data_IF_209611225812
#
_entry.id   IF_209611225812
#
_cell.length_a   1.000
_cell.length_b   1.000
_cell.length_c   1.000
_cell.angle_alpha   90.00
_cell.angle_beta   90.00
_cell.angle_gamma   90.00
#
_symmetry.space_group_name_H-M   'P 1'
#
loop_
_entity.id
_entity.type
_entity.pdbx_description
1 polymer ?
#
# COMPACT_ATOMS: atom_id res chain seq x y z
N UNK A 1 44.95 -48.72 -6.59
CA UNK A 1 45.23 -47.49 -7.36
C UNK A 1 45.09 -46.37 -6.72
N UNK A 2 46.66 -45.36 -6.44
CA UNK A 2 46.45 -44.12 -5.95
C UNK A 2 47.25 -43.30 -6.92
N UNK A 3 46.30 -42.13 -7.54
CA UNK A 3 46.76 -41.02 -8.54
C UNK A 3 48.04 -40.51 -8.02
N UNK A 4 48.47 -40.06 -8.94
CA UNK A 4 50.08 -38.88 -8.47
C UNK A 4 49.51 -37.42 -8.81
N UNK A 5 50.11 -37.06 -6.83
CA UNK A 5 50.04 -35.92 -6.83
C UNK A 5 50.82 -34.97 -7.84
N UNK A 6 50.17 -33.79 -8.01
CA UNK A 6 51.41 -33.13 -9.12
C UNK A 6 51.94 -32.20 -8.63
N UNK A 7 53.48 -31.29 -8.99
CA UNK A 7 54.60 -30.84 -8.54
C UNK A 7 53.85 -29.23 -7.80
N UNK A 8 54.36 -28.87 -6.47
CA UNK A 8 54.06 -27.67 -6.16
C UNK A 8 55.32 -26.78 -6.93
N UNK A 9 54.77 -25.81 -7.97
CA UNK A 9 55.17 -25.05 -8.24
C UNK A 9 55.82 -23.34 -7.41
N UNK A 10 56.98 -23.14 -6.95
CA UNK A 10 56.91 -21.98 -5.84
C UNK A 10 56.88 -20.59 -6.95
N UNK A 11 56.06 -20.24 -6.63
CA UNK A 11 55.52 -18.82 -7.64
C UNK A 11 56.53 -17.97 -6.70
N UNK A 12 57.45 -17.50 -7.32
CA UNK A 12 58.17 -16.06 -7.22
C UNK A 12 57.25 -15.38 -7.22
N UNK A 13 57.33 -14.38 -5.82
CA UNK A 13 56.16 -12.99 -5.78
C UNK A 13 57.07 -11.90 -6.20
N UNK A 14 57.43 -12.05 -8.04
CA UNK A 14 57.46 -10.65 -8.55
C UNK A 14 56.85 -9.40 -7.74
N UNK A 15 56.87 -8.87 -6.98
CA UNK A 15 56.14 -7.45 -6.74
C UNK A 15 56.07 -6.67 -7.62
N UNK A 16 54.97 -6.62 -7.96
CA UNK A 16 54.48 -5.57 -8.93
C UNK A 16 54.62 -4.54 -8.48
N UNK A 17 55.24 -2.94 -9.12
CA UNK A 17 54.55 -1.88 -8.72
C UNK A 17 53.24 -1.43 -9.00
N UNK A 18 52.11 -1.05 -7.93
CA UNK A 18 51.09 -0.57 -8.28
C UNK A 18 50.71 0.79 -8.55
N UNK A 19 51.25 0.64 -9.97
CA UNK A 19 50.68 1.96 -10.85
C UNK A 19 49.39 2.17 -10.93
N UNK A 20 48.78 2.12 -10.22
CA UNK A 20 46.93 2.85 -10.29
C UNK A 20 46.21 4.02 -9.47
N UNK A 21 47.31 5.49 -8.87
CA UNK A 21 47.01 6.21 -8.47
C UNK A 21 45.91 7.19 -9.28
N UNK A 22 46.32 7.44 -10.76
CA UNK A 22 46.27 8.02 -11.61
C UNK A 22 45.48 8.45 -12.41
N UNK A 23 43.96 7.32 -12.28
CA UNK A 23 42.91 7.28 -12.91
C UNK A 23 41.71 8.47 -12.17
N UNK A 24 41.92 8.99 -10.86
CA UNK A 24 40.88 9.74 -10.18
C UNK A 24 41.22 11.11 -10.65
N UNK A 25 42.21 12.12 -10.90
CA UNK A 25 41.95 13.13 -10.81
C UNK A 25 41.66 13.19 -12.09
N UNK A 26 41.61 12.36 -13.64
CA UNK A 26 40.86 12.91 -14.91
C UNK A 26 39.23 12.95 -14.59
N UNK A 27 39.17 11.70 -13.62
CA UNK A 27 37.46 12.03 -13.82
C UNK A 27 36.80 13.34 -13.31
N UNK A 28 37.58 13.63 -11.98
CA UNK A 28 37.59 15.10 -11.09
C UNK A 28 37.50 15.92 -12.05
N UNK A 29 38.54 16.09 -12.77
CA UNK A 29 38.26 17.48 -14.43
C UNK A 29 36.95 17.47 -15.14
N UNK A 30 36.80 16.29 -15.57
CA UNK A 30 35.93 15.57 -16.43
C UNK A 30 34.16 15.88 -15.75
N UNK A 31 34.07 15.52 -14.63
CA UNK A 31 32.97 15.91 -13.93
C UNK A 31 32.92 17.60 -13.46
N UNK A 32 33.87 18.05 -13.33
CA UNK A 32 33.75 19.79 -13.10
C UNK A 32 33.48 20.36 -14.29
N UNK A 33 34.19 20.12 -15.72
CA UNK A 33 33.78 20.61 -16.65
C UNK A 33 32.11 20.70 -17.22
N UNK A 34 31.98 19.27 -16.84
CA UNK A 34 30.38 18.60 -16.94
C UNK A 34 29.38 19.54 -15.99
N UNK A 35 30.02 19.66 -15.09
CA UNK A 35 29.08 20.79 -14.16
C UNK A 35 28.89 21.89 -14.41
N UNK A 36 30.26 22.81 -15.13
CA UNK A 36 30.13 23.99 -15.87
C UNK A 36 29.14 24.55 -16.62
N UNK A 37 29.42 23.65 -17.71
CA UNK A 37 28.63 23.35 -18.86
C UNK A 37 27.41 22.84 -18.71
N UNK A 38 26.81 22.48 -17.59
CA UNK A 38 25.48 22.40 -17.45
C UNK A 38 24.76 24.14 -16.63
N UNK A 39 25.81 24.49 -15.74
CA UNK A 39 25.38 25.59 -15.21
C UNK A 39 25.86 26.57 -16.08
N UNK A 40 25.85 26.89 -17.08
CA UNK A 40 26.20 27.90 -18.41
C UNK A 40 25.48 27.76 -19.13
N UNK A 41 24.66 26.10 -19.22
CA UNK A 41 23.58 25.74 -19.80
C UNK A 41 21.86 26.47 -19.08
N UNK A 42 22.18 26.29 -18.38
CA UNK A 42 21.26 26.68 -17.28
C UNK A 42 20.82 28.27 -16.98
N UNK A 43 21.96 29.12 -16.99
CA UNK A 43 22.18 30.42 -16.99
C UNK A 43 21.53 31.31 -18.44
N UNK A 44 22.49 30.46 -19.35
CA UNK A 44 21.42 30.62 -20.65
C UNK A 44 20.35 30.46 -21.11
N UNK A 45 19.23 29.56 -20.53
CA UNK A 45 18.01 29.11 -20.77
C UNK A 45 17.77 27.87 -21.84
N UNK A 46 19.60 27.85 -22.51
CA UNK A 46 19.10 26.83 -23.25
C UNK A 46 18.69 25.14 -22.49
N UNK A 47 19.26 24.98 -20.97
CA UNK A 47 18.79 24.00 -20.98
C UNK A 47 17.59 24.24 -19.75
N UNK A 48 16.14 25.18 -20.13
CA UNK A 48 15.09 25.19 -19.30
C UNK A 48 14.05 23.86 -20.12
N UNK A 49 14.14 23.02 -18.92
CA UNK A 49 13.45 21.98 -19.48
C UNK A 49 11.95 22.93 -19.30
N UNK A 50 11.13 22.82 -20.69
CA UNK A 50 9.88 22.89 -21.10
C UNK A 50 9.03 22.02 -20.23
N UNK A 51 8.52 22.29 -18.84
CA UNK A 51 7.95 21.48 -18.01
C UNK A 51 6.28 21.41 -18.85
N UNK A 52 5.76 22.21 -19.81
CA UNK A 52 4.17 22.08 -20.71
C UNK A 52 4.52 21.05 -21.44
N UNK A 53 5.53 20.60 -21.67
CA UNK A 53 5.56 19.33 -22.68
C UNK A 53 4.98 18.41 -21.81
N UNK A 54 5.53 18.45 -21.07
CA UNK A 54 5.03 17.06 -19.98
C UNK A 54 3.49 16.97 -18.86
N UNK A 55 2.78 18.45 -19.66
CA UNK A 55 1.65 18.71 -18.77
C UNK A 55 0.62 16.97 -19.03
N UNK A 56 0.07 16.24 -18.34
CA UNK A 56 -1.41 15.60 -18.56
C UNK A 56 -2.23 16.01 -19.14
N UNK A 57 -2.36 15.23 -20.80
CA UNK A 57 -3.74 15.94 -21.39
C UNK A 57 -4.58 16.02 -20.31
N UNK A 58 -5.48 16.80 -20.88
CA UNK A 58 -7.20 17.54 -20.72
C UNK A 58 -7.93 16.06 -20.60
N UNK A 59 -8.48 15.85 -21.18
CA UNK A 59 -8.73 14.39 -21.60
C UNK A 59 -8.46 13.29 -20.43
N UNK A 60 -7.32 12.80 -20.43
CA UNK A 60 -6.86 11.77 -19.36
C UNK A 60 -6.39 12.27 -18.00
N UNK A 61 -6.46 13.54 -17.37
CA UNK A 61 -6.77 14.24 -16.64
C UNK A 61 -8.07 14.54 -15.51
N UNK A 62 -9.14 14.54 -16.69
CA UNK A 62 -10.73 14.30 -16.23
C UNK A 62 -10.25 12.87 -16.02
N UNK A 63 -10.14 11.96 -16.85
CA UNK A 63 -10.65 10.36 -16.60
C UNK A 63 -9.81 10.03 -15.24
N UNK A 64 -8.84 10.34 -15.18
CA UNK A 64 -8.04 9.79 -13.55
C UNK A 64 -8.81 10.37 -12.53
N UNK A 65 -9.20 12.05 -12.44
CA UNK A 65 -10.05 12.33 -11.23
C UNK A 65 -11.13 11.87 -11.25
N UNK A 66 -12.19 11.42 -12.40
CA UNK A 66 -13.44 11.30 -12.14
C UNK A 66 -13.36 9.33 -11.08
N UNK A 67 -12.44 8.63 -11.98
CA UNK A 67 -12.26 7.43 -11.43
C UNK A 67 -11.79 7.04 -10.08
N UNK A 68 -11.15 8.53 -9.48
CA UNK A 68 -10.13 8.62 -7.91
C UNK A 68 -11.43 8.59 -7.28
N UNK A 69 -12.36 9.83 -7.70
CA UNK A 69 -13.13 10.40 -7.10
C UNK A 69 -14.51 9.30 -6.49
N UNK A 70 -14.77 8.67 -7.89
CA UNK A 70 -15.91 7.66 -7.72
C UNK A 70 -15.16 6.18 -6.68
N UNK A 71 -13.98 6.26 -7.16
CA UNK A 71 -13.63 4.81 -6.06
C UNK A 71 -13.10 5.49 -4.25
N UNK A 72 -13.53 7.28 -4.06
CA UNK A 72 -13.49 7.75 -2.62
C UNK A 72 -14.77 7.68 -2.47
N UNK A 73 -15.63 7.39 -2.95
CA UNK A 73 -17.50 8.04 -2.87
C UNK A 73 -17.68 6.27 -2.57
N UNK A 74 -17.47 5.45 -3.28
CA UNK A 74 -17.43 4.17 -2.94
C UNK A 74 -16.47 3.43 -1.57
N UNK A 75 -15.42 3.71 -1.42
CA UNK A 75 -14.75 2.95 -0.24
C UNK A 75 -15.98 4.14 0.72
N UNK A 76 -16.33 5.55 0.66
CA UNK A 76 -16.97 5.71 1.75
C UNK A 76 -18.21 5.15 1.83
N UNK A 77 -19.24 5.30 0.99
CA UNK A 77 -20.26 4.48 0.73
C UNK A 77 -20.05 2.46 1.65
N UNK A 78 -19.48 2.20 1.32
CA UNK A 78 -18.64 0.86 2.05
C UNK A 78 -18.69 0.62 4.10
N UNK A 79 -17.63 1.87 4.14
CA UNK A 79 -17.46 2.33 5.62
C UNK A 79 -18.71 2.67 6.08
N UNK A 80 -19.63 3.73 5.74
CA UNK A 80 -20.92 3.98 6.02
C UNK A 80 -21.59 2.51 6.30
N UNK A 81 -22.28 1.87 5.35
CA UNK A 81 -22.86 0.62 5.56
C UNK A 81 -22.31 -0.26 6.42
N UNK A 82 -21.43 -0.56 6.79
CA UNK A 82 -20.20 -1.30 7.71
C UNK A 82 -20.55 -0.79 9.02
N UNK A 83 -20.25 0.67 8.97
CA UNK A 83 -20.25 1.07 10.43
C UNK A 83 -21.94 1.25 10.96
N UNK A 84 -23.02 1.35 9.74
CA UNK A 84 -23.92 1.04 10.26
C UNK A 84 -25.02 -0.61 10.56
N UNK A 85 -24.19 -1.08 9.78
CA UNK A 85 -24.46 -2.73 9.88
C UNK A 85 -23.83 -3.39 11.88
N UNK A 86 -22.77 -2.70 11.99
CA UNK A 86 -21.96 -2.71 13.61
C UNK A 86 -23.09 -2.18 14.36
N UNK A 87 -23.74 -0.84 14.37
CA UNK A 87 -24.98 -0.10 15.01
C UNK A 87 -26.09 -1.12 15.17
N UNK A 88 -26.59 -1.48 13.97
CA UNK A 88 -27.80 -2.35 14.13
C UNK A 88 -27.38 -3.74 15.04
N UNK A 89 -26.27 -4.48 14.86
CA UNK A 89 -26.20 -5.21 15.54
C UNK A 89 -25.45 -5.29 17.10
N UNK A 90 -25.07 -4.31 17.62
CA UNK A 90 -25.16 -3.81 19.00
C UNK A 90 -26.25 -3.30 19.38
N UNK A 91 -27.17 -3.06 18.33
CA UNK A 91 -28.74 -2.63 19.17
C UNK A 91 -29.63 -3.86 19.38
N UNK A 92 -29.24 -5.11 18.31
CA UNK A 92 -29.39 -6.28 18.54
C UNK A 92 -29.04 -7.19 19.82
N UNK A 93 -28.26 -6.91 20.19
CA UNK A 93 -27.27 -7.60 21.32
C UNK A 93 -27.85 -6.91 22.29
N UNK A 94 -27.56 -5.71 22.67
CA UNK A 94 -28.15 -5.22 23.56
C UNK A 94 -30.18 -5.28 24.12
N UNK A 95 -30.94 -5.65 23.18
CA UNK A 95 -32.18 -6.20 23.41
C UNK A 95 -32.28 -7.14 23.83
N UNK A 96 -31.33 -8.56 23.25
CA UNK A 96 -30.91 -9.58 23.76
C UNK A 96 -30.44 -9.67 25.13
N UNK A 97 -29.26 -8.97 25.23
CA UNK A 97 -29.00 -8.80 26.84
C UNK A 97 -29.83 -8.59 28.10
N UNK A 98 -30.89 -7.87 27.65
CA UNK A 98 -32.07 -7.27 28.13
C UNK A 98 -33.09 -8.30 28.59
N UNK A 99 -33.61 -8.17 27.50
CA UNK A 99 -34.06 -10.16 27.30
C UNK A 99 -33.68 -11.09 28.28
N UNK A 100 -32.50 -11.13 28.19
CA UNK A 100 -31.76 -12.11 29.22
C UNK A 100 -31.97 -11.81 30.33
N UNK A 101 -31.60 -10.61 30.83
CA UNK A 101 -31.56 -10.36 32.25
C UNK A 101 -32.98 -10.37 33.41
N UNK A 102 -34.03 -9.56 31.81
CA UNK A 102 -35.34 -9.72 32.15
C UNK A 102 -36.02 -11.36 32.81
N UNK A 103 -35.59 -12.32 32.21
CA UNK A 103 -36.15 -13.89 32.15
C UNK A 103 -35.19 -13.95 33.41
N UNK A 104 -33.85 -13.63 33.96
CA UNK A 104 -33.59 -14.05 35.41
C UNK A 104 -34.41 -13.10 36.71
N UNK A 105 -35.55 -12.47 36.02
CA UNK A 105 -36.18 -11.79 37.63
C UNK A 105 -35.61 -10.48 37.80
N UNK A 106 -34.56 -9.99 36.37
CA UNK A 106 -34.08 -8.59 36.91
C UNK A 106 -35.48 -7.47 36.49
N UNK A 107 -35.99 -6.83 37.27
CA UNK A 107 -36.97 -5.85 36.77
C UNK A 107 -36.67 -4.76 35.93
N UNK A 108 -37.02 -4.47 34.95
CA UNK A 108 -36.64 -3.48 34.29
C UNK A 108 -37.27 -1.88 34.87
N UNK A 109 -36.51 -1.75 36.19
CA UNK A 109 -36.69 -0.20 36.41
C UNK A 109 -36.43 0.81 35.82
N UNK A 110 -37.23 1.77 35.40
CA UNK A 110 -37.48 2.38 34.78
C UNK A 110 -36.53 3.85 34.73
N UNK A 111 -35.62 3.38 35.74
CA UNK A 111 -34.74 4.76 36.05
C UNK A 111 -33.38 4.16 35.30
N UNK A 112 -32.92 3.29 34.17
CA UNK A 112 -31.87 2.98 33.49
C UNK A 112 -31.82 4.53 32.79
N UNK A 113 -31.94 5.44 33.16
CA UNK A 113 -31.47 6.83 31.98
C UNK A 113 -30.71 5.88 30.83
N UNK A 114 -31.12 6.64 29.75
CA UNK A 114 -30.88 6.01 28.16
C UNK A 114 -28.95 6.20 28.45
N UNK A 115 -27.68 5.47 28.65
CA UNK A 115 -26.60 5.85 28.49
C UNK A 115 -26.65 6.77 27.65
N UNK A 116 -26.51 8.05 28.65
CA UNK A 116 -26.16 9.35 28.05
C UNK A 116 -24.82 9.28 27.43
N UNK A 117 -24.53 9.25 26.20
CA UNK A 117 -23.03 9.20 25.44
C UNK A 117 -22.72 10.10 25.55
N UNK A 118 -21.89 10.64 26.38
CA UNK A 118 -21.49 12.14 26.96
C UNK A 118 -20.83 12.53 25.51
N UNK A 119 -21.22 12.94 24.54
CA UNK A 119 -21.00 13.61 23.48
C UNK A 119 -20.00 14.84 23.70
N UNK A 120 -20.30 15.20 24.49
CA UNK A 120 -19.03 16.55 25.10
C UNK A 120 -17.65 16.12 25.54
N UNK A 121 -17.74 14.84 25.22
CA UNK A 121 -15.98 14.48 25.15
C UNK A 121 -15.69 13.72 23.88
N UNK A 122 -16.17 13.47 23.51
CA UNK A 122 -16.07 13.13 21.61
C UNK A 122 -15.49 14.69 21.28
N UNK A 123 -14.53 14.99 21.33
CA UNK A 123 -13.93 15.73 20.44
C UNK A 123 -14.05 15.32 19.42
N UNK A 124 -14.72 16.32 18.45
CA UNK A 124 -15.60 16.84 17.32
C UNK A 124 -13.82 15.78 16.31
N UNK A 125 -13.75 15.31 16.12
CA UNK A 125 -12.35 14.72 14.85
C UNK A 125 -12.41 15.10 13.75
N UNK A 126 -11.93 16.33 13.58
CA UNK A 126 -12.43 17.41 12.18
C UNK A 126 -12.12 15.78 11.00
N UNK A 127 -13.14 15.17 10.84
CA UNK A 127 -13.60 14.82 9.60
C UNK A 127 -13.35 15.30 8.63
N UNK A 128 -12.20 15.70 7.90
CA UNK A 128 -12.35 16.57 6.68
C UNK A 128 -12.60 15.91 5.65
N UNK A 129 -13.82 16.62 5.03
CA UNK A 129 -14.98 16.58 4.11
C UNK A 129 -13.97 15.07 3.09
N UNK A 130 -15.01 14.20 2.61
CA UNK A 130 -14.26 13.19 2.22
C UNK A 130 -13.85 13.46 0.78
N UNK A 131 -14.11 14.22 -0.55
CA UNK A 131 -13.66 15.45 -1.20
C UNK A 131 -12.42 15.72 -1.02
N UNK A 132 -11.85 16.03 0.15
CA UNK A 132 -10.77 16.91 0.45
C UNK A 132 -9.36 15.81 -0.34
N UNK A 133 -8.87 16.12 -0.46
CA UNK A 133 -7.64 15.91 -1.55
C UNK A 133 -6.14 16.12 -0.96
N UNK A 134 -5.63 15.78 -0.16
CA UNK A 134 -4.11 15.81 0.54
C UNK A 134 -2.90 16.23 -0.91
N UNK A 135 -2.08 16.54 -0.61
CA UNK A 135 -0.99 16.78 -1.33
C UNK A 135 -0.58 15.88 -2.28
N UNK A 136 -0.31 14.68 -1.17
CA UNK A 136 -0.12 13.44 -1.68
C UNK A 136 -0.74 12.28 -2.72
N UNK A 137 -1.69 12.50 -2.55
CA UNK A 137 -2.68 11.92 -3.73
C UNK A 137 -2.65 12.85 -4.61
N UNK A 138 -2.68 13.92 -5.06
CA UNK A 138 -2.30 14.72 -6.07
C UNK A 138 -1.21 14.16 -6.58
N UNK A 139 -0.28 14.63 -5.95
CA UNK A 139 1.08 13.42 -6.80
C UNK A 139 1.26 12.27 -7.17
N UNK A 140 0.43 11.56 -6.19
CA UNK A 140 0.32 10.20 -6.86
C UNK A 140 -0.27 10.42 -7.98
N UNK A 141 -1.31 10.96 -8.36
CA UNK A 141 -2.31 10.93 -9.11
C UNK A 141 -2.01 11.37 -10.87
N UNK A 142 -1.14 12.47 -10.43
CA UNK A 142 0.10 13.09 -11.23
C UNK A 142 0.86 11.85 -11.66
N UNK A 143 1.57 11.02 -10.96
CA UNK A 143 2.91 10.02 -11.03
C UNK A 143 1.47 9.04 -11.95
N UNK A 144 0.78 8.65 -11.55
CA UNK A 144 -0.23 7.27 -12.31
C UNK A 144 -0.68 7.51 -14.00
N UNK A 145 -0.65 9.09 -13.53
CA UNK A 145 -1.13 9.20 -15.03
C UNK A 145 -0.14 9.71 -16.20
N UNK A 146 0.95 9.78 -15.85
CA UNK A 146 1.57 10.23 -16.48
C UNK A 146 2.69 8.72 -16.64
N UNK A 147 2.39 7.60 -15.94
CA UNK A 147 2.97 6.14 -16.00
C UNK A 147 1.85 5.58 -16.80
N UNK A 148 0.38 6.29 -16.96
CA UNK A 148 -0.47 5.98 -18.17
C UNK A 148 0.12 5.94 -19.75
N UNK A 149 0.51 7.36 -19.91
CA UNK A 149 0.90 7.40 -20.76
C UNK A 149 2.52 7.47 -20.95
N UNK A 150 3.21 6.74 -20.79
CA UNK A 150 4.66 6.47 -20.80
C UNK A 150 5.14 5.99 -21.84
N UNK A 151 3.88 5.47 -23.18
CA UNK A 151 4.39 5.10 -24.98
C UNK A 151 3.89 6.34 -25.30
N UNK A 152 3.19 7.70 -24.91
CA UNK A 152 3.46 8.56 -25.56
C UNK A 152 4.44 9.77 -25.20
N UNK A 153 5.24 10.48 -26.91
CA UNK A 153 6.55 11.35 -26.07
C UNK A 153 5.52 12.16 -25.70
N UNK A 154 5.86 13.21 -24.76
CA UNK A 154 7.50 13.44 -24.02
C UNK A 154 7.50 12.32 -22.80
N UNK A 155 6.34 11.80 -22.70
CA UNK A 155 5.87 10.99 -21.12
C UNK A 155 7.15 9.77 -20.85
N UNK A 156 7.44 9.21 -22.00
CA UNK A 156 8.61 8.46 -22.04
C UNK A 156 9.50 8.30 -21.03
N UNK A 157 10.24 9.59 -21.08
CA UNK A 157 11.16 10.58 -19.95
C UNK A 157 10.96 10.97 -18.90
N UNK A 158 9.83 11.23 -18.48
CA UNK A 158 8.80 11.74 -17.30
C UNK A 158 9.72 10.89 -16.25
N UNK A 159 9.87 11.47 -14.86
CA UNK A 159 10.83 11.38 -14.00
C UNK A 159 9.63 10.66 -12.81
N UNK A 160 8.46 10.41 -13.12
CA UNK A 160 7.93 9.50 -12.81
C UNK A 160 7.69 7.55 -12.85
N UNK A 161 8.52 8.09 -14.26
CA UNK A 161 8.62 6.52 -15.25
C UNK A 161 10.04 6.08 -15.32
N UNK A 162 10.75 6.83 -14.50
CA UNK A 162 12.79 6.88 -13.90
C UNK A 162 12.83 6.04 -12.89
N UNK A 163 12.73 4.15 -13.04
CA UNK A 163 12.71 3.12 -11.57
C UNK A 163 11.84 2.42 -11.42
N UNK A 164 10.61 2.46 -12.90
CA UNK A 164 9.57 1.56 -13.15
C UNK A 164 11.03 -0.21 -13.14
N UNK A 165 10.46 -1.27 -12.85
CA UNK A 165 10.98 -2.32 -13.89
C UNK A 165 10.69 -2.78 -15.19
N UNK A 166 11.94 -2.95 -15.94
CA UNK A 166 11.18 -3.07 -17.59
C UNK A 166 10.46 -4.29 -18.00
N UNK A 167 10.13 -5.10 -16.62
CA UNK A 167 8.95 -5.69 -17.09
C UNK A 167 7.59 -5.14 -16.95
N UNK A 168 7.41 -4.24 -16.25
CA UNK A 168 6.22 -3.28 -16.24
C UNK A 168 6.00 -2.61 -17.61
N UNK A 169 7.03 -2.22 -18.27
CA UNK A 169 7.51 -1.52 -19.04
C UNK A 169 7.02 -2.45 -20.43
N UNK A 170 7.82 -3.60 -20.17
CA UNK A 170 6.87 -4.55 -21.72
C UNK A 170 5.82 -5.02 -21.33
N UNK A 171 5.36 -5.20 -20.29
CA UNK A 171 3.86 -5.85 -20.36
C UNK A 171 2.94 -4.51 -20.69
N UNK A 172 2.93 -3.42 -20.75
CA UNK A 172 2.31 -2.41 -21.08
C UNK A 172 2.03 -2.73 -22.80
N UNK A 173 3.16 -2.54 -23.35
CA UNK A 173 3.11 -2.93 -24.82
C UNK A 173 2.67 -3.71 -25.49
N UNK A 174 3.31 -4.93 -24.64
CA UNK A 174 1.84 -6.18 -25.42
C UNK A 174 0.64 -6.34 -25.32
N UNK A 175 -0.09 -5.47 -23.90
CA UNK A 175 -1.65 -5.07 -24.42
C UNK A 175 -2.04 -4.62 -25.24
N UNK A 176 -1.42 -3.21 -25.65
CA UNK A 176 -1.35 -2.90 -27.17
C UNK A 176 -1.76 -3.09 -28.53
N UNK A 177 -0.22 -4.29 -28.24
CA UNK A 177 -0.27 -4.87 -29.72
C UNK A 177 -1.49 -5.80 -29.96
N UNK A 178 -1.79 -6.58 -28.82
CA UNK A 178 -2.72 -7.51 -29.22
C UNK A 178 -4.06 -6.96 -28.73
N UNK A 179 -4.78 -5.58 -28.11
CA UNK A 179 -5.23 -5.44 -28.38
C UNK A 179 -5.92 -4.65 -30.05
N UNK A 180 -4.93 -4.54 -30.88
CA UNK A 180 -4.96 -4.25 -32.38
C UNK A 180 -4.93 -5.29 -32.91
N UNK A 181 -4.66 -6.48 -32.67
CA UNK A 181 -4.15 -7.92 -33.64
C UNK A 181 -5.61 -8.58 -33.68
N UNK A 182 -6.47 -8.47 -32.96
CA UNK A 182 -7.92 -9.12 -32.95
C UNK A 182 -8.98 -8.12 -33.61
N UNK A 183 -8.71 -7.34 -34.38
CA UNK A 183 -9.62 -6.27 -35.10
C UNK A 183 -9.73 -6.23 -36.60
N UNK A 184 -9.09 -7.60 -37.18
CA UNK A 184 -9.11 -7.83 -38.82
C UNK A 184 -10.63 -7.78 -38.69
N UNK A 185 -11.67 -7.64 -39.07
CA UNK A 185 -12.71 -7.59 -39.98
C UNK A 185 -14.28 -6.83 -39.57
N UNK A 186 -14.09 -6.41 -38.69
CA UNK A 186 -15.67 -5.47 -38.35
C UNK A 186 -15.20 -4.03 -38.06
N UNK A 187 -15.81 -3.28 -39.31
CA UNK A 187 -16.35 -2.09 -39.49
C UNK A 187 -16.15 -0.75 -38.55
N UNK A 188 -15.37 0.14 -39.33
CA UNK A 188 -15.45 1.23 -38.92
C UNK A 188 -16.54 1.97 -37.83
N UNK A 189 -16.16 1.30 -36.65
CA UNK A 189 -17.07 2.46 -35.23
C UNK A 189 -16.66 1.96 -33.97
N UNK A 190 -14.98 3.02 -33.35
CA UNK A 190 -14.40 1.95 -32.60
C UNK A 190 -14.56 3.12 -31.49
N UNK A 191 -14.90 2.68 -30.04
CA UNK A 191 -15.33 3.01 -29.06
C UNK A 191 -13.63 3.96 -28.31
N UNK A 192 -14.65 4.86 -27.95
CA UNK A 192 -13.53 6.13 -27.54
C UNK A 192 -12.61 5.81 -26.50
N UNK A 193 -11.78 6.31 -25.93
CA UNK A 193 -10.59 5.97 -24.86
C UNK A 193 -11.55 5.85 -24.06
N UNK A 194 -12.24 6.86 -23.62
CA UNK A 194 -13.18 6.83 -22.34
C UNK A 194 -13.99 5.53 -21.90
N UNK A 195 -15.03 5.34 -23.45
CA UNK A 195 -15.48 3.86 -23.46
C UNK A 195 -14.78 2.63 -23.15
N UNK A 196 -13.58 2.39 -23.36
CA UNK A 196 -12.45 1.03 -23.19
C UNK A 196 -12.40 1.30 -21.31
N UNK A 197 -11.51 2.44 -21.48
CA UNK A 197 -11.77 2.63 -19.27
C UNK A 197 -12.99 2.05 -19.06
N UNK A 198 -14.36 2.60 -19.43
CA UNK A 198 -15.83 2.49 -18.85
C UNK A 198 -15.53 0.71 -19.01
N UNK A 199 -15.64 0.05 -19.93
CA UNK A 199 -15.44 -1.43 -20.29
C UNK A 199 -14.51 -2.47 -19.24
N UNK A 200 -13.56 -1.58 -19.01
CA UNK A 200 -12.37 -1.98 -17.77
C UNK A 200 -12.91 -2.16 -16.36
N UNK A 201 -14.24 -1.18 -16.04
CA UNK A 201 -14.51 -1.27 -14.55
C UNK A 201 -15.89 -1.86 -14.74
N UNK A 202 -16.83 -2.10 -15.35
CA UNK A 202 -17.72 -3.26 -15.94
C UNK A 202 -17.89 -4.48 -15.02
N UNK A 203 -16.29 -5.21 -15.15
CA UNK A 203 -16.09 -6.20 -14.52
C UNK A 203 -15.44 -6.65 -13.33
N UNK A 204 -15.65 -5.02 -12.32
CA UNK A 204 -15.54 -4.78 -11.22
C UNK A 204 -17.58 -5.28 -10.57
N UNK A 205 -17.42 -6.33 -10.58
CA UNK A 205 -18.84 -6.59 -9.95
C UNK A 205 -19.30 -5.86 -8.61
N UNK A 206 -19.98 -4.62 -8.48
CA UNK A 206 -20.15 -4.42 -6.81
C UNK A 206 -20.70 -5.39 -6.15
N UNK A 207 -22.14 -6.38 -6.72
CA UNK A 207 -22.21 -7.22 -5.89
C UNK A 207 -21.48 -9.03 -6.24
N UNK A 208 -20.46 -9.05 -6.38
CA UNK A 208 -19.57 -10.01 -6.20
C UNK A 208 -18.67 -9.47 -4.78
N UNK A 209 -19.31 -9.69 -3.38
CA UNK A 209 -19.01 -9.39 -2.51
C UNK A 209 -17.25 -10.55 -2.52
N UNK A 210 -16.54 -9.78 -1.80
CA UNK A 210 -15.65 -10.28 -1.35
C UNK A 210 -15.91 -11.36 -0.23
N UNK A 211 -15.93 -13.09 -0.49
CA UNK A 211 -16.16 -13.87 0.70
C UNK A 211 -15.36 -13.49 1.81
N UNK A 212 -15.69 -12.22 2.85
CA UNK A 212 -15.78 -12.71 4.67
C UNK A 212 -15.50 -13.63 4.30
N UNK A 213 -14.25 -14.73 5.10
CA UNK A 213 -14.30 -15.65 5.40
C UNK A 213 -14.82 -15.82 6.86
N UNK A 214 -15.97 -16.66 6.87
CA UNK A 214 -16.47 -17.31 7.90
C UNK A 214 -14.86 -18.04 8.50
N UNK A 215 -14.56 -17.42 9.73
CA UNK A 215 -13.94 -18.44 10.56
C UNK A 215 -14.86 -19.72 10.61
N UNK A 216 -14.07 -21.32 9.73
CA UNK A 216 -14.88 -22.44 9.83
C UNK A 216 -14.13 -22.99 10.66
N UNK A 217 -14.49 -23.07 11.67
CA UNK A 217 -14.36 -24.41 12.97
C UNK A 217 -13.74 -25.23 12.21
N UNK A 218 -12.60 -25.46 12.69
CA UNK A 218 -12.40 -26.56 11.72
C UNK A 218 -11.95 -27.64 12.16
N UNK A 219 -12.81 -28.67 11.87
CA UNK A 219 -13.61 -30.10 12.19
C UNK A 219 -11.89 -31.06 10.97
N UNK A 220 -11.39 -31.52 12.32
CA UNK A 220 -10.36 -32.77 11.45
C UNK A 220 -11.01 -33.82 10.65
N UNK A 221 -11.14 -34.07 9.72
CA UNK A 221 -10.92 -34.88 8.73
C UNK A 221 -10.10 -35.29 7.14
N UNK A 222 -8.78 -35.45 7.95
CA UNK A 222 -8.34 -36.26 7.26
C UNK A 222 -8.95 -37.10 5.30
N UNK A 223 -8.35 -36.56 4.74
CA UNK A 223 -8.10 -36.92 3.11
C UNK A 223 -6.93 -36.36 2.31
N UNK A 224 -5.83 -38.05 1.89
CA UNK A 224 -4.87 -37.64 1.66
C UNK A 224 -5.49 -37.33 -0.01
N UNK A 225 -4.76 -36.91 -0.86
CA UNK A 225 -4.60 -36.94 -2.19
C UNK A 225 -4.12 -35.92 -3.36
N UNK A 226 -2.74 -35.77 -3.63
CA UNK A 226 -3.06 -35.27 -5.04
C UNK A 226 -2.38 -33.69 -5.32
N UNK A 227 -1.19 -33.25 -4.81
CA UNK A 227 -0.60 -32.14 -5.88
C UNK A 227 -0.85 -32.07 -6.92
N UNK A 228 -1.31 -31.01 -7.39
CA UNK A 228 -1.93 -30.70 -9.19
C UNK A 228 -1.70 -28.96 -9.33
N UNK A 229 -0.39 -28.55 -9.51
CA UNK A 229 0.06 -27.31 -10.11
C UNK A 229 -1.13 -26.08 -10.29
N UNK A 230 -0.83 -25.03 -9.57
CA UNK A 230 -1.82 -23.85 -9.67
C UNK A 230 -1.55 -23.47 -11.44
N UNK A 231 -2.48 -23.64 -12.28
CA UNK A 231 -2.27 -22.93 -13.88
C UNK A 231 -2.37 -22.06 -13.39
N UNK A 232 -2.09 -20.75 -13.31
CA UNK A 232 -2.14 -19.03 -13.74
C UNK A 232 -2.14 -19.19 -15.06
N UNK A 233 -3.94 -18.90 -15.31
CA UNK A 233 -4.38 -18.40 -16.55
C UNK A 233 -5.13 -17.25 -16.39
N UNK A 234 -4.83 -16.33 -16.93
CA UNK A 234 -5.81 -15.25 -17.65
C UNK A 234 -5.49 -13.32 -17.24
N UNK A 235 -5.51 -12.41 -17.70
CA UNK A 235 -5.55 -11.08 -17.76
C UNK A 235 -4.98 -10.37 -16.69
N UNK A 236 -3.67 -9.64 -17.06
CA UNK A 236 -3.04 -8.46 -16.50
C UNK A 236 -4.06 -7.86 -15.74
N UNK A 237 -4.32 -8.11 -14.31
CA UNK A 237 -4.55 -6.99 -13.45
C UNK A 237 -3.63 -6.75 -12.54
N UNK A 238 -2.74 -5.55 -11.89
CA UNK A 238 -2.16 -5.31 -11.15
C UNK A 238 -2.88 -5.37 -9.70
N UNK A 239 -3.33 -6.20 -8.98
CA UNK A 239 -4.01 -6.27 -7.61
C UNK A 239 -3.50 -5.22 -7.10
N UNK A 240 -4.25 -4.14 -6.57
CA UNK A 240 -3.77 -3.07 -5.84
C UNK A 240 -3.20 -3.44 -4.36
N UNK A 241 -4.61 -4.34 -4.00
CA UNK A 241 -4.62 -5.12 -2.53
C UNK A 241 -2.73 -5.47 -2.45
N UNK A 242 -2.96 -6.61 -3.92
CA UNK A 242 -1.26 -7.37 -3.61
C UNK A 242 -0.21 -6.34 -3.53
N UNK A 243 -0.26 -5.27 -4.26
CA UNK A 243 0.38 -4.30 -3.54
C UNK A 243 0.62 -3.58 -2.54
N UNK A 244 -0.47 -3.64 -1.58
CA UNK A 244 -0.56 -3.19 -0.44
C UNK A 244 -0.33 -3.74 0.35
N UNK A 245 -0.67 -5.45 -0.10
CA UNK A 245 -0.08 -6.62 1.05
C UNK A 245 2.00 -6.52 1.01
N UNK A 246 2.20 -6.31 -0.11
CA UNK A 246 3.71 -6.01 -0.02
C UNK A 246 4.26 -4.71 -0.09
N UNK A 247 3.29 -3.62 0.65
CA UNK A 247 3.44 -2.45 1.45
C UNK A 247 3.77 -3.06 3.10
N UNK A 248 2.96 -3.62 3.36
CA UNK A 248 2.69 -3.97 4.69
C UNK A 248 3.89 -4.94 4.92
N UNK A 249 4.89 -5.94 4.49
CA UNK A 249 5.61 -6.69 5.46
C UNK A 249 6.50 -5.90 5.99
N UNK A 250 7.31 -4.74 5.83
CA UNK A 250 7.37 -4.04 6.87
C UNK A 250 6.73 -3.01 8.11
N UNK A 251 5.60 -3.06 7.70
CA UNK A 251 4.46 -2.71 8.80
C UNK A 251 4.45 -3.66 9.85
N UNK A 252 4.35 -5.19 9.10
CA UNK A 252 4.08 -6.72 9.70
C UNK A 252 5.56 -6.44 11.09
N UNK A 253 6.65 -6.66 10.20
CA UNK A 253 7.59 -6.88 10.71
C UNK A 253 8.10 -5.57 12.23
N UNK A 254 7.55 -4.66 11.98
CA UNK A 254 7.11 -3.76 13.05
C UNK A 254 6.66 -4.14 13.86
N UNK A 255 5.26 -4.36 13.61
CA UNK A 255 4.27 -4.64 14.78
C UNK A 255 4.98 -6.15 15.45
N UNK A 256 5.29 -6.78 14.70
CA UNK A 256 5.76 -7.92 15.29
C UNK A 256 6.78 -7.66 16.33
N UNK A 257 8.05 -6.58 15.69
CA UNK A 257 9.24 -6.55 16.55
C UNK A 257 8.28 -5.75 17.94
N UNK A 258 8.10 -4.94 18.05
CA UNK A 258 6.73 -4.05 19.01
C UNK A 258 5.62 -4.96 20.07
N UNK A 259 5.31 -5.74 19.50
CA UNK A 259 4.78 -6.90 20.19
C UNK A 259 5.81 -7.79 21.01
N UNK A 260 6.78 -8.02 20.40
CA UNK A 260 8.05 -9.41 21.17
C UNK A 260 8.43 -8.31 22.06
N UNK A 261 8.62 -7.05 21.89
CA UNK A 261 9.23 -6.27 23.44
C UNK A 261 8.24 -5.51 24.08
N UNK A 262 6.98 -5.61 23.70
CA UNK A 262 6.01 -5.37 25.30
C UNK A 262 5.64 -6.65 25.65
N UNK A 263 5.69 -7.73 25.17
CA UNK A 263 5.70 -8.79 25.51
C UNK A 263 6.89 -9.27 26.96
N UNK A 264 8.48 -8.90 26.55
CA UNK A 264 9.35 -8.92 27.28
C UNK A 264 9.70 -8.12 28.37
N UNK A 265 8.83 -7.48 27.77
CA UNK A 265 9.06 -5.85 29.29
C UNK A 265 7.91 -6.41 30.22
N UNK A 266 6.89 -7.11 30.11
CA UNK A 266 5.86 -7.64 30.93
C UNK A 266 6.85 -8.40 32.16
N UNK A 267 7.50 -8.99 31.79
CA UNK A 267 8.18 -10.15 32.29
C UNK A 267 9.31 -9.69 33.64
N UNK A 268 9.91 -8.41 33.15
CA UNK A 268 10.83 -8.04 34.06
C UNK A 268 10.05 -7.26 35.37
N UNK A 269 8.99 -6.86 35.34
CA UNK A 269 8.48 -6.01 36.12
C UNK A 269 8.08 -7.10 37.31
N UNK A 270 7.29 -8.70 37.18
CA UNK A 270 7.15 -9.31 37.79
C UNK A 270 7.79 -9.83 39.03
N UNK A 271 8.77 -9.00 39.04
CA UNK A 271 9.86 -9.37 40.28
C UNK A 271 10.16 -8.62 41.48
N UNK A 272 8.56 -8.52 41.97
CA UNK A 272 7.89 -8.17 43.58
C UNK A 272 9.39 -8.28 44.60
N UNK A 273 10.16 -6.94 44.80
CA UNK A 273 10.64 -6.67 45.81
C UNK A 273 9.65 -6.69 46.86
N UNK A 274 9.91 -7.42 48.03
CA UNK A 274 9.78 -7.86 49.55
C UNK A 274 9.19 -6.32 50.36
N UNK A 275 7.56 -7.13 50.59
CA UNK A 275 7.19 -6.02 51.78
C UNK A 275 8.13 -5.44 52.62
N UNK A 276 8.15 -4.27 52.80
CA UNK A 276 9.17 -3.72 53.81
C UNK A 276 7.47 -2.38 54.38
N UNK A 277 6.54 -2.67 54.82
CA UNK A 277 5.84 -2.24 55.35
C UNK A 277 6.31 -0.81 56.34
N UNK A 278 5.84 0.12 55.84
CA UNK A 278 5.65 0.92 56.59
C UNK A 278 3.90 2.07 56.88
N UNK A 279 4.00 1.83 58.18
CA UNK A 279 2.46 2.01 58.45
C UNK A 279 2.67 3.97 58.62
N UNK A 280 2.45 4.30 57.92
CA UNK A 280 2.12 5.82 58.41
C UNK A 280 0.62 6.13 58.41
N UNK A 281 0.09 6.36 59.47
CA UNK A 281 -0.48 6.86 60.38
C UNK A 281 -1.01 8.58 59.93
N UNK A 282 -2.72 8.04 59.68
CA UNK A 282 -3.26 9.23 59.95
C UNK A 282 -3.09 10.94 59.59
N UNK A 283 -4.47 11.34 58.55
CA UNK A 283 -5.02 12.56 59.41
C UNK A 283 -6.26 12.61 58.81
N UNK A 284 -7.52 12.40 59.92
CA UNK A 284 -8.58 12.76 59.16
C UNK A 284 -8.63 14.03 59.18
N UNK A 285 -9.33 15.20 58.26
CA UNK A 285 -10.09 16.18 58.35
C UNK A 285 -10.72 16.34 57.76
N UNK A 286 -12.05 16.96 58.35
CA UNK A 286 -13.30 17.14 58.17
C UNK A 286 -13.41 18.41 57.98
N UNK A 287 -14.33 18.82 56.75
CA UNK A 287 -15.44 20.00 56.84
C UNK A 287 -15.85 20.06 55.54
#
# INVERSE_FOLDING_TARGET
ARAPTPPRHSSVRLSQPSLVTGGRTLRHRQRRQLVEMLEEGVETGDLQADWRIYRIPANERRAMITQYYSMKVLKRARSQTSFHECVQQAVVYEREVHQFLKFFGAESSPSHNPVTINTANMQAVSMLPFWHFTEDEFLMLIALSAQALIKTKPFKDHPANKGLPETLRRQKSKEASEAGATSSNQSITGPSVAERAAAHFKRIDPARGVPMGRLRREDTRKSRGASKATALQGKGRVDIDEVFRCFTPRLRDISEEQAVEYRGSAEVTSGVPGEHGTLVSGSVLAL
#
